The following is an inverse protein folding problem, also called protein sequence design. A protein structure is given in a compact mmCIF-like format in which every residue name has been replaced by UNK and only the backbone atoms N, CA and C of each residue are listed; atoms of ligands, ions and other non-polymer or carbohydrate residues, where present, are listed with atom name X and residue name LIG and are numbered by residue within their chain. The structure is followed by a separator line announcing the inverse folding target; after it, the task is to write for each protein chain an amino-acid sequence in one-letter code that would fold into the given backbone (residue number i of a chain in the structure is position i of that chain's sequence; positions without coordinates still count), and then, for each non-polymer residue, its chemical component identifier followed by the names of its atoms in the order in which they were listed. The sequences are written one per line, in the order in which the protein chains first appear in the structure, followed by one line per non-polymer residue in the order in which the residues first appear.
data_IF_659371495136
#
_entry.id   IF_659371495136
#
_cell.length_a   1.000
_cell.length_b   1.000
_cell.length_c   1.000
_cell.angle_alpha   90.00
_cell.angle_beta   90.00
_cell.angle_gamma   90.00
#
_symmetry.space_group_name_H-M   'P 1'
#
loop_
_entity.id
_entity.type
_entity.pdbx_description
1 polymer ?
#
# COMPACT_ATOMS: atom_id res chain seq x y z
N UNK A 1 -20.07 -58.93 9.66
CA UNK A 1 -18.91 -58.94 10.38
C UNK A 1 -18.61 -57.59 11.39
N UNK A 2 -18.98 -58.13 12.45
CA UNK A 2 -18.38 -56.72 13.17
C UNK A 2 -17.47 -56.96 13.74
N UNK A 3 -16.80 -56.02 14.76
CA UNK A 3 -15.79 -55.74 15.67
C UNK A 3 -14.64 -54.83 15.50
N UNK A 4 -14.83 -53.25 16.28
CA UNK A 4 -15.02 -53.08 17.89
C UNK A 4 -13.74 -52.74 17.81
N UNK A 5 -13.45 -51.44 18.77
CA UNK A 5 -12.66 -50.83 19.33
C UNK A 5 -11.94 -51.64 20.21
N UNK A 6 -10.71 -51.39 21.09
CA UNK A 6 -10.74 -51.56 22.42
C UNK A 6 -10.28 -49.72 22.86
N UNK A 7 -10.82 -49.56 23.59
CA UNK A 7 -10.49 -48.47 25.00
C UNK A 7 -9.00 -48.49 25.75
N UNK A 8 -8.29 -47.65 25.65
CA UNK A 8 -7.80 -46.86 27.09
C UNK A 8 -6.96 -47.87 27.90
N UNK A 9 -5.91 -47.04 28.64
CA UNK A 9 -6.16 -46.40 29.70
C UNK A 9 -5.39 -45.09 29.99
N UNK A 10 -5.77 -44.16 30.51
CA UNK A 10 -5.14 -42.99 31.28
C UNK A 10 -3.56 -42.84 31.39
N UNK A 11 -3.04 -41.74 31.12
CA UNK A 11 -2.17 -41.28 32.18
C UNK A 11 -1.69 -39.90 31.72
N UNK A 12 -2.29 -39.04 32.91
CA UNK A 12 -2.50 -38.23 33.06
C UNK A 12 -0.77 -37.25 33.98
N UNK A 13 -0.56 -36.43 33.42
CA UNK A 13 1.07 -35.66 33.62
C UNK A 13 0.50 -34.70 34.11
N UNK A 14 0.49 -33.86 34.95
CA UNK A 14 0.47 -32.91 35.30
C UNK A 14 1.43 -32.04 35.06
N UNK A 15 1.13 -30.56 33.79
CA UNK A 15 1.75 -29.76 34.49
C UNK A 15 0.89 -28.18 34.63
N UNK A 16 1.09 -27.81 36.16
CA UNK A 16 0.74 -26.58 36.16
C UNK A 16 1.54 -25.60 36.07
N UNK A 17 1.34 -24.73 35.22
CA UNK A 17 2.26 -23.59 35.23
C UNK A 17 0.67 -22.46 34.99
N UNK A 18 0.55 -21.60 35.72
CA UNK A 18 -0.25 -20.68 36.13
C UNK A 18 0.33 -19.70 35.34
N UNK A 19 0.04 -18.40 34.29
CA UNK A 19 0.94 -17.77 34.03
C UNK A 19 1.04 -16.30 35.11
N UNK A 20 1.68 -16.19 35.78
CA UNK A 20 1.96 -14.82 36.57
C UNK A 20 1.59 -13.67 35.65
N UNK A 21 0.96 -12.94 36.71
CA UNK A 21 1.06 -12.01 35.31
C UNK A 21 1.95 -10.62 35.51
N UNK A 22 2.24 -10.65 34.48
CA UNK A 22 3.46 -9.26 34.07
C UNK A 22 2.67 -7.99 34.10
N UNK A 23 2.64 -7.61 35.25
CA UNK A 23 2.38 -6.51 35.75
C UNK A 23 3.19 -5.16 35.08
N UNK A 24 2.85 -5.00 33.31
CA UNK A 24 2.94 -3.83 33.29
C UNK A 24 2.21 -2.37 33.40
N UNK A 25 2.66 -2.08 34.33
CA UNK A 25 2.51 -0.43 34.66
C UNK A 25 3.06 0.43 33.49
N UNK A 26 2.03 1.01 32.66
CA UNK A 26 2.49 2.13 31.68
C UNK A 26 1.52 2.73 31.57
N UNK A 27 1.08 4.21 32.35
CA UNK A 27 -0.12 4.87 32.93
C UNK A 27 -0.76 5.35 31.48
N UNK A 28 -2.03 5.03 31.42
CA UNK A 28 -2.80 5.82 30.39
C UNK A 28 -3.36 7.32 30.75
N UNK A 29 -1.97 7.89 31.05
CA UNK A 29 -2.33 9.12 31.87
C UNK A 29 -2.43 10.36 31.05
N UNK A 30 -1.62 10.21 29.69
CA UNK A 30 -1.25 11.34 28.58
C UNK A 30 -2.40 11.80 27.59
N UNK A 31 -3.69 11.12 27.14
CA UNK A 31 -4.16 11.70 26.37
C UNK A 31 -4.84 13.37 26.49
N UNK A 32 -5.40 13.13 27.79
CA UNK A 32 -5.46 15.17 27.64
C UNK A 32 -4.17 15.75 27.59
N UNK A 33 -2.87 15.27 28.34
CA UNK A 33 -2.21 16.03 28.04
C UNK A 33 -1.13 16.24 26.29
N UNK A 34 -1.69 16.00 25.47
CA UNK A 34 -1.23 16.71 24.27
C UNK A 34 -1.92 16.93 23.63
N UNK A 35 -3.60 17.05 24.08
CA UNK A 35 -4.30 17.68 23.05
C UNK A 35 -4.34 18.80 24.15
N UNK A 36 -3.77 19.52 25.39
CA UNK A 36 -3.34 20.71 25.57
C UNK A 36 -1.86 21.81 25.25
N UNK A 37 -1.44 20.80 24.78
CA UNK A 37 -0.09 21.27 24.45
C UNK A 37 -0.15 21.76 22.45
N UNK A 38 -1.58 21.48 22.29
CA UNK A 38 -2.09 22.04 20.87
C UNK A 38 -2.51 23.06 20.87
N UNK A 39 -3.41 23.41 22.36
CA UNK A 39 -4.28 24.85 22.56
C UNK A 39 -3.15 26.18 23.37
N UNK A 40 -2.30 25.25 24.05
CA UNK A 40 -1.19 26.46 24.83
C UNK A 40 -0.27 26.52 23.61
N UNK A 41 -0.05 26.36 22.30
CA UNK A 41 0.93 26.71 21.44
C UNK A 41 -0.41 27.75 20.71
N UNK A 42 -1.39 27.53 20.55
CA UNK A 42 -2.65 28.70 19.84
C UNK A 42 -2.42 29.79 20.82
N UNK A 43 -2.31 29.72 21.97
CA UNK A 43 -2.71 30.41 23.58
C UNK A 43 -1.40 31.61 23.40
N UNK A 44 0.03 31.41 22.84
CA UNK A 44 1.28 32.06 22.74
C UNK A 44 1.05 32.93 21.61
N UNK A 45 0.29 32.34 20.97
CA UNK A 45 0.06 34.08 19.62
C UNK A 45 -0.65 35.18 19.49
N UNK A 46 -1.40 34.90 20.81
CA UNK A 46 -2.57 36.11 20.81
C UNK A 46 -1.96 37.15 21.74
N UNK A 47 -1.11 37.25 22.46
CA UNK A 47 -0.36 38.31 23.52
C UNK A 47 0.55 39.20 23.02
N UNK A 48 0.67 39.47 21.33
CA UNK A 48 1.66 40.30 21.23
C UNK A 48 1.10 41.65 20.82
N UNK A 49 0.87 42.30 21.17
CA UNK A 49 0.35 43.66 20.32
C UNK A 49 1.33 44.81 20.19
N UNK A 50 1.46 44.57 18.28
CA UNK A 50 2.38 45.45 17.57
C UNK A 50 1.94 45.90 16.21
N UNK A 51 1.41 47.10 15.79
CA UNK A 51 1.15 46.88 14.83
C UNK A 51 1.51 46.73 13.57
N UNK A 52 2.06 45.84 13.02
CA UNK A 52 2.68 45.55 11.26
C UNK A 52 1.87 45.67 10.34
N UNK A 53 2.00 46.73 9.48
CA UNK A 53 1.46 46.80 8.61
C UNK A 53 1.91 45.26 7.39
N UNK A 54 0.17 44.73 7.00
CA UNK A 54 0.22 43.80 6.51
C UNK A 54 0.70 44.77 5.07
N UNK A 55 1.94 44.55 4.29
CA UNK A 55 2.14 44.05 3.24
C UNK A 55 1.69 42.72 2.73
N UNK A 56 0.28 42.90 1.64
CA UNK A 56 -0.87 42.00 0.93
C UNK A 56 0.66 41.42 -0.12
N UNK A 57 1.26 40.25 0.15
CA UNK A 57 2.16 39.59 -0.56
C UNK A 57 1.37 38.75 -1.49
N UNK A 58 0.24 38.66 -2.55
CA UNK A 58 -0.69 37.89 -2.98
C UNK A 58 0.28 37.45 -3.39
N UNK A 59 -0.40 35.99 -2.91
CA UNK A 59 -0.06 34.39 -3.25
C UNK A 59 0.02 34.34 -4.45
N UNK A 60 1.18 33.82 -5.18
CA UNK A 60 1.66 33.52 -6.64
C UNK A 60 0.20 32.05 -6.43
N UNK A 61 -0.83 32.55 -7.42
CA UNK A 61 -1.87 32.09 -8.20
C UNK A 61 -0.74 31.05 -9.50
N UNK A 62 -1.38 29.95 -9.11
CA UNK A 62 -0.54 29.24 -10.56
C UNK A 62 -1.46 29.45 -11.43
N UNK A 63 -0.86 30.42 -12.19
CA UNK A 63 -1.37 30.94 -13.38
C UNK A 63 -1.64 30.01 -14.01
N UNK A 64 -3.44 29.44 -14.38
CA UNK A 64 -3.32 28.90 -15.33
C UNK A 64 -3.44 29.57 -16.69
N UNK A 65 -2.30 29.87 -17.11
CA UNK A 65 -2.21 30.12 -18.32
C UNK A 65 -3.16 28.86 -19.65
N UNK A 66 -3.73 29.10 -20.40
CA UNK A 66 -4.14 27.65 -21.60
C UNK A 66 -2.98 27.89 -21.88
N UNK A 67 -2.47 26.38 -22.13
CA UNK A 67 -1.15 25.90 -22.53
C UNK A 67 -1.60 25.98 -23.90
N UNK A 68 -0.22 26.73 -24.57
CA UNK A 68 0.04 26.73 -26.15
C UNK A 68 -0.80 25.36 -27.07
N UNK A 69 -1.75 25.31 -28.03
CA UNK A 69 -1.81 24.31 -28.33
C UNK A 69 -0.40 23.59 -29.13
N UNK A 70 0.51 24.44 -29.42
CA UNK A 70 1.92 23.39 -29.49
C UNK A 70 2.31 22.49 -28.48
N UNK A 71 2.32 23.60 -27.21
CA UNK A 71 2.78 22.77 -25.93
C UNK A 71 2.01 21.17 -25.84
N UNK A 72 0.74 21.58 -26.16
CA UNK A 72 -0.10 20.11 -25.79
C UNK A 72 0.48 19.06 -26.76
N UNK A 73 0.66 19.01 -28.43
CA UNK A 73 1.07 18.07 -29.00
C UNK A 73 2.39 17.65 -28.92
N UNK A 74 3.18 18.50 -28.12
CA UNK A 74 5.51 18.05 -28.07
C UNK A 74 4.82 16.75 -26.92
N UNK A 75 4.22 17.59 -25.59
CA UNK A 75 3.75 16.56 -24.30
C UNK A 75 3.22 15.70 -24.79
N UNK A 76 2.32 15.41 -25.95
CA UNK A 76 1.18 14.43 -26.27
C UNK A 76 2.16 13.46 -27.26
N UNK A 77 3.08 13.80 -27.96
CA UNK A 77 3.99 13.44 -28.82
C UNK A 77 4.67 12.29 -27.29
N UNK A 78 5.47 12.97 -26.31
CA UNK A 78 6.91 12.72 -25.30
C UNK A 78 5.88 11.70 -24.87
N UNK A 79 4.91 11.86 -24.66
CA UNK A 79 4.42 11.24 -23.61
C UNK A 79 4.04 9.77 -24.40
N UNK A 80 3.24 9.65 -25.79
CA UNK A 80 3.08 8.44 -27.03
C UNK A 80 4.48 7.79 -26.80
N UNK A 81 5.70 8.17 -27.12
CA UNK A 81 6.68 7.55 -27.18
C UNK A 81 7.38 6.90 -25.42
N UNK A 82 7.16 7.49 -24.26
CA UNK A 82 6.96 7.16 -23.07
C UNK A 82 6.55 5.88 -23.33
N UNK A 83 5.05 6.48 -23.54
CA UNK A 83 4.27 4.74 -23.52
C UNK A 83 4.78 3.66 -24.40
N UNK A 84 5.32 4.02 -25.63
CA UNK A 84 5.89 3.26 -26.53
C UNK A 84 6.83 2.04 -26.34
N UNK A 85 7.96 2.94 -24.68
CA UNK A 85 8.89 2.22 -24.26
C UNK A 85 8.40 1.10 -23.73
N UNK A 86 7.46 1.90 -22.51
CA UNK A 86 6.65 0.92 -21.20
C UNK A 86 5.85 -0.06 -22.00
N UNK A 87 5.74 -0.17 -23.11
CA UNK A 87 5.09 -1.20 -24.00
C UNK A 87 5.95 -2.36 -24.60
N UNK A 88 6.92 -1.53 -25.09
CA UNK A 88 8.23 -2.56 -25.65
C UNK A 88 8.46 -3.19 -24.63
N UNK A 89 9.11 -2.89 -23.60
CA UNK A 89 10.01 -2.99 -22.25
C UNK A 89 9.09 -4.39 -21.00
N UNK A 90 7.34 -4.04 -21.34
CA UNK A 90 6.86 -4.79 -20.76
C UNK A 90 6.55 -6.24 -21.52
N UNK A 91 6.53 -6.41 -22.89
CA UNK A 91 6.99 -7.47 -23.64
C UNK A 91 7.40 -8.05 -23.45
N UNK A 92 8.89 -7.65 -23.67
CA UNK A 92 10.13 -7.70 -23.87
C UNK A 92 10.59 -8.66 -22.02
N UNK A 93 9.81 -7.93 -21.30
CA UNK A 93 9.75 -9.09 -19.82
C UNK A 93 8.69 -9.88 -19.99
N UNK A 94 7.68 -9.72 -20.59
CA UNK A 94 6.88 -10.76 -20.48
C UNK A 94 7.39 -11.87 -21.24
N UNK A 95 8.27 -12.10 -22.26
CA UNK A 95 8.87 -12.76 -23.13
C UNK A 95 9.98 -14.28 -21.78
N UNK A 96 10.91 -13.19 -21.12
CA UNK A 96 11.64 -13.99 -20.24
C UNK A 96 11.31 -14.46 -19.06
N UNK A 97 12.13 -15.33 -19.07
CA UNK A 97 11.52 -16.43 -17.42
C UNK A 97 11.76 -15.75 -16.18
N UNK A 98 11.05 -15.37 -15.44
CA UNK A 98 10.65 -15.16 -13.50
C UNK A 98 12.04 -14.78 -12.80
N UNK A 99 12.92 -16.15 -13.32
CA UNK A 99 14.25 -16.41 -12.46
C UNK A 99 15.17 -15.59 -13.11
N UNK A 100 15.11 -15.43 -14.26
CA UNK A 100 16.00 -14.28 -15.64
C UNK A 100 15.12 -13.17 -14.62
N UNK A 101 14.23 -12.50 -14.78
CA UNK A 101 13.81 -11.16 -14.11
C UNK A 101 13.59 -10.69 -13.05
N UNK A 102 13.78 -11.96 -12.14
CA UNK A 102 14.14 -11.80 -10.72
C UNK A 102 16.00 -11.25 -10.63
N UNK A 103 16.61 -12.27 -11.11
CA UNK A 103 18.19 -12.07 -10.61
C UNK A 103 18.74 -10.73 -11.20
N UNK A 104 18.11 -10.05 -12.67
CA UNK A 104 18.32 -9.00 -13.26
C UNK A 104 17.62 -7.59 -12.59
N UNK A 105 16.59 -7.61 -11.60
CA UNK A 105 15.96 -6.87 -11.27
C UNK A 105 17.23 -6.76 -9.72
N UNK A 106 17.34 -7.58 -9.04
CA UNK A 106 18.35 -7.79 -7.81
C UNK A 106 19.48 -7.12 -8.54
N UNK A 107 20.13 -7.19 -9.40
CA UNK A 107 21.45 -6.15 -9.80
C UNK A 107 21.06 -5.15 -10.03
N UNK A 108 20.12 -4.73 -10.57
CA UNK A 108 19.71 -3.24 -11.37
C UNK A 108 18.87 -2.71 -9.62
N UNK A 109 18.54 -3.54 -8.58
CA UNK A 109 18.22 -2.77 -7.23
C UNK A 109 19.35 -2.58 -6.59
N UNK A 110 20.48 -3.29 -7.01
CA UNK A 110 22.17 -3.38 -6.17
C UNK A 110 22.59 -1.93 -6.62
N UNK A 111 22.68 -1.66 -7.96
CA UNK A 111 22.98 -0.46 -8.23
C UNK A 111 22.20 1.45 -8.37
N UNK A 112 20.87 0.47 -8.20
CA UNK A 112 20.33 1.84 -7.48
C UNK A 112 20.53 2.17 -6.02
N UNK A 113 20.38 1.42 -5.52
CA UNK A 113 20.76 1.28 -3.83
C UNK A 113 22.33 2.06 -3.97
N UNK A 114 23.57 1.67 -4.79
CA UNK A 114 24.40 2.37 -4.89
C UNK A 114 24.39 4.11 -4.93
N UNK A 115 23.41 4.32 -6.23
CA UNK A 115 23.47 5.52 -6.92
C UNK A 115 22.50 6.45 -5.82
N UNK A 116 21.24 5.56 -5.08
CA UNK A 116 20.50 6.45 -5.07
C UNK A 116 20.32 7.22 -3.39
N UNK A 117 21.20 7.84 -3.02
CA UNK A 117 21.91 8.15 -1.98
C UNK A 117 20.74 8.73 -1.25
N UNK A 118 19.59 9.64 -1.73
CA UNK A 118 18.78 10.36 -0.82
C UNK A 118 17.94 9.15 -0.41
N UNK A 119 17.27 8.36 -1.46
CA UNK A 119 16.05 6.77 -0.90
C UNK A 119 17.04 6.00 -0.05
N UNK A 120 18.65 5.94 -0.13
CA UNK A 120 19.21 4.99 0.91
C UNK A 120 18.94 5.17 1.77
N UNK A 121 19.00 6.51 2.76
CA UNK A 121 18.87 7.37 4.23
C UNK A 121 17.78 7.30 4.31
N UNK A 122 16.76 7.43 3.46
CA UNK A 122 15.36 7.34 4.26
C UNK A 122 14.97 5.65 4.31
N UNK A 123 15.47 4.73 3.37
CA UNK A 123 15.03 3.61 3.91
C UNK A 123 16.01 3.32 5.11
N UNK A 124 17.38 3.49 5.55
CA UNK A 124 18.01 3.78 6.43
C UNK A 124 17.53 4.09 8.04
N UNK A 125 16.55 5.27 7.63
CA UNK A 125 15.94 5.87 8.82
C UNK A 125 14.74 5.03 8.95
N UNK A 126 13.79 4.54 7.93
CA UNK A 126 12.67 3.86 8.38
C UNK A 126 13.20 2.51 9.25
N UNK A 127 14.20 1.62 8.46
CA UNK A 127 14.28 0.28 9.27
C UNK A 127 14.88 0.66 10.64
N UNK A 128 15.47 1.91 10.63
CA UNK A 128 15.79 1.84 12.02
C UNK A 128 14.78 2.27 13.13
N UNK A 129 13.90 2.90 12.55
CA UNK A 129 12.91 2.96 13.13
C UNK A 129 12.26 1.60 13.59
N UNK A 130 11.46 1.13 12.62
CA UNK A 130 11.18 -0.20 12.89
C UNK A 130 11.31 -1.66 13.68
N UNK A 131 13.06 -1.44 13.61
CA UNK A 131 13.52 -2.41 14.57
C UNK A 131 13.87 -1.75 15.49
N UNK A 132 14.08 -0.39 15.53
CA UNK A 132 14.46 0.29 17.28
C UNK A 132 16.17 -0.14 17.81
N UNK A 133 15.91 -1.25 18.65
CA UNK A 133 17.44 -1.72 19.48
C UNK A 133 17.13 -3.20 18.86
N UNK A 134 16.77 -4.05 18.22
CA UNK A 134 16.64 -5.24 17.89
C UNK A 134 17.46 -5.76 16.61
N UNK A 135 18.19 -4.72 16.33
CA UNK A 135 19.71 -4.94 14.77
C UNK A 135 20.51 -4.10 15.23
N UNK A 136 21.54 -4.55 14.78
CA UNK A 136 22.60 -3.99 14.83
C UNK A 136 22.89 -3.11 13.66
N UNK A 137 23.51 -1.91 13.39
CA UNK A 137 23.98 -0.91 12.45
C UNK A 137 24.11 -1.85 11.05
N UNK A 138 25.30 -2.59 11.04
CA UNK A 138 25.39 -3.97 10.18
C UNK A 138 24.23 -4.41 9.68
N UNK A 139 23.86 -4.52 10.52
CA UNK A 139 22.48 -5.94 9.99
C UNK A 139 21.67 -4.92 8.94
N UNK A 140 21.20 -3.38 9.56
CA UNK A 140 20.11 -2.72 9.21
C UNK A 140 20.66 -2.46 7.83
N UNK A 141 22.06 -2.11 7.54
CA UNK A 141 22.52 -1.29 6.51
C UNK A 141 22.58 -2.53 5.29
N UNK A 142 22.97 -4.22 5.60
CA UNK A 142 22.81 -5.45 4.71
C UNK A 142 21.14 -5.24 5.17
N UNK A 143 19.89 -5.54 5.30
CA UNK A 143 18.86 -5.02 5.26
C UNK A 143 18.00 -4.29 3.98
N UNK A 144 18.56 -2.86 4.41
CA UNK A 144 18.65 -1.92 3.33
C UNK A 144 18.51 -2.44 1.79
N UNK A 145 20.09 -3.21 1.67
CA UNK A 145 21.02 -3.40 0.57
C UNK A 145 19.68 -3.85 -0.26
N UNK A 146 19.69 -5.28 0.51
CA UNK A 146 18.72 -6.72 0.44
C UNK A 146 17.75 -6.12 0.14
N UNK A 147 16.64 -4.45 0.83
CA UNK A 147 15.35 -4.23 0.23
C UNK A 147 15.40 -3.63 -1.11
N UNK A 148 16.56 -3.05 -1.54
CA UNK A 148 16.56 -1.93 -2.86
C UNK A 148 16.72 -3.21 -4.07
N UNK A 149 17.71 -4.49 -3.92
CA UNK A 149 17.35 -5.76 -4.37
C UNK A 149 16.36 -6.14 -4.67
N UNK A 150 15.48 -6.37 -3.53
CA UNK A 150 14.08 -7.17 -3.70
C UNK A 150 13.25 -6.02 -4.45
N UNK A 151 12.79 -4.92 -4.29
CA UNK A 151 12.87 -3.93 -4.76
C UNK A 151 12.23 -3.88 -6.76
N UNK A 152 13.52 -3.69 -6.98
CA UNK A 152 14.21 -3.74 -8.28
C UNK A 152 13.74 -5.15 -9.21
N UNK A 153 13.99 -6.23 -8.17
CA UNK A 153 13.18 -7.69 -8.64
C UNK A 153 12.03 -7.93 -8.85
N UNK A 154 11.35 -7.40 -7.68
CA UNK A 154 9.69 -6.88 -7.55
C UNK A 154 9.28 -5.97 -8.88
N UNK A 155 10.12 -4.99 -8.91
CA UNK A 155 9.40 -4.52 -10.18
C UNK A 155 9.58 -5.05 -11.65
N UNK A 156 10.62 -5.70 -11.89
CA UNK A 156 10.83 -6.27 -12.97
C UNK A 156 10.16 -7.86 -13.14
N UNK A 157 10.05 -8.30 -12.13
CA UNK A 157 8.56 -9.65 -11.85
C UNK A 157 6.97 -8.81 -12.34
N UNK A 158 6.87 -8.11 -11.30
CA UNK A 158 5.48 -7.59 -12.01
C UNK A 158 5.29 -7.04 -12.89
N UNK A 159 6.05 -6.84 -13.87
CA UNK A 159 6.26 -6.30 -15.53
C UNK A 159 5.55 -7.78 -15.93
N UNK A 160 5.97 -8.47 -15.89
CA UNK A 160 5.80 -10.39 -16.67
C UNK A 160 4.26 -11.05 -15.54
N UNK A 161 4.17 -10.70 -14.80
CA UNK A 161 2.89 -10.68 -13.82
C UNK A 161 2.01 -10.25 -13.83
N UNK A 162 1.75 -8.74 -14.45
CA UNK A 162 0.74 -8.49 -14.84
C UNK A 162 0.15 -8.82 -16.62
N UNK A 163 0.70 -9.48 -17.13
CA UNK A 163 0.80 -9.64 -18.33
C UNK A 163 0.37 -12.01 -18.06
N UNK A 164 0.58 -12.06 -17.07
CA UNK A 164 0.33 -13.49 -16.82
C UNK A 164 -1.24 -13.79 -16.72
N UNK A 165 -1.71 -15.27 -17.38
CA UNK A 165 -2.88 -15.39 -17.03
C UNK A 165 -3.17 -15.78 -15.55
N UNK A 166 -4.54 -15.49 -15.16
CA UNK A 166 -4.57 -15.83 -13.41
C UNK A 166 -3.67 -17.15 -12.95
N UNK A 167 -4.58 -18.22 -13.85
CA UNK A 167 -3.76 -19.85 -13.67
C UNK A 167 -2.53 -19.94 -13.50
N UNK A 168 -1.98 -19.22 -14.41
CA UNK A 168 -0.49 -19.69 -14.64
C UNK A 168 0.33 -18.81 -13.30
N UNK A 169 -0.64 -17.83 -12.85
CA UNK A 169 -0.03 -17.68 -11.57
C UNK A 169 -0.38 -18.18 -10.16
N UNK A 170 -1.57 -18.69 -10.26
CA UNK A 170 -1.79 -19.27 -9.14
C UNK A 170 -0.89 -20.75 -9.24
N UNK A 171 -0.13 -21.44 -10.30
CA UNK A 171 1.01 -22.27 -9.83
C UNK A 171 2.15 -21.94 -9.56
N UNK A 172 2.23 -21.12 -8.94
CA UNK A 172 3.41 -20.04 -8.38
C UNK A 172 2.88 -19.77 -7.32
N UNK A 173 2.05 -19.16 -6.75
CA UNK A 173 2.07 -18.76 -5.54
C UNK A 173 1.21 -19.63 -4.78
N UNK A 174 1.04 -19.35 -3.00
CA UNK A 174 0.29 -20.37 -2.35
C UNK A 174 -0.84 -19.14 -1.48
N UNK A 175 -2.31 -19.05 -1.60
CA UNK A 175 -2.93 -18.34 -0.94
C UNK A 175 -3.15 -19.14 0.44
N UNK A 176 -3.56 -18.17 1.45
CA UNK A 176 -3.81 -18.39 2.79
C UNK A 176 -5.14 -17.29 3.11
N UNK A 177 -6.12 -18.12 3.82
CA UNK A 177 -7.49 -17.50 4.65
C UNK A 177 -8.40 -16.70 3.49
N UNK A 178 -8.18 -17.09 2.12
CA UNK A 178 -9.18 -16.70 1.28
C UNK A 178 -10.63 -17.09 1.71
N UNK A 179 -10.79 -18.24 2.59
CA UNK A 179 -11.98 -18.85 2.79
C UNK A 179 -12.66 -17.46 3.86
N UNK A 180 -11.96 -17.11 4.25
CA UNK A 180 -12.89 -16.09 5.36
C UNK A 180 -13.01 -14.72 4.59
N UNK A 181 -12.59 -14.37 3.48
CA UNK A 181 -13.10 -13.55 2.82
C UNK A 181 -14.19 -13.78 2.51
N UNK A 182 -14.39 -15.10 1.03
CA UNK A 182 -15.53 -15.29 0.79
C UNK A 182 -16.58 -15.78 1.34
N UNK A 183 -16.27 -16.26 2.71
CA UNK A 183 -17.34 -16.55 3.73
C UNK A 183 -18.45 -15.30 3.85
N UNK A 184 -17.88 -14.18 4.11
CA UNK A 184 -17.55 -12.68 4.13
C UNK A 184 -18.95 -12.44 2.95
N UNK A 185 -18.42 -12.57 1.71
CA UNK A 185 -18.95 -12.10 0.63
C UNK A 185 -20.09 -13.00 0.20
N UNK A 186 -20.29 -13.94 0.63
CA UNK A 186 -21.30 -14.83 0.37
C UNK A 186 -23.05 -14.82 1.44
N UNK A 187 -22.22 -14.02 2.16
CA UNK A 187 -22.96 -13.57 3.63
C UNK A 187 -24.00 -11.98 3.34
N UNK A 188 -23.36 -11.96 2.10
CA UNK A 188 -23.51 -10.33 1.82
C UNK A 188 -22.51 -9.09 2.64
N UNK A 189 -22.23 -9.83 3.51
CA UNK A 189 -21.28 -8.12 4.35
C UNK A 189 -20.27 -8.03 3.26
N UNK A 190 -20.30 -6.65 3.32
CA UNK A 190 -19.13 -5.68 2.56
C UNK A 190 -17.81 -5.94 3.04
N UNK A 191 -16.59 -5.84 2.00
CA UNK A 191 -15.24 -6.06 2.68
C UNK A 191 -14.60 -4.73 2.05
N UNK A 192 -14.12 -4.26 3.74
CA UNK A 192 -12.95 -2.96 3.25
C UNK A 192 -11.77 -3.96 2.90
N UNK A 193 -10.42 -4.54 1.74
CA UNK A 193 -9.51 -4.85 2.29
C UNK A 193 -8.28 -3.74 2.43
N UNK A 194 -8.01 -3.82 3.58
CA UNK A 194 -6.24 -2.80 3.72
C UNK A 194 -5.37 -3.80 3.26
N UNK A 195 -4.77 -2.69 2.27
CA UNK A 195 -3.68 -3.50 1.53
C UNK A 195 -2.04 -2.33 1.86
N UNK A 196 -0.96 -3.07 1.55
CA UNK A 196 -0.49 -2.58 1.74
C UNK A 196 1.34 -2.60 0.51
N UNK A 197 2.00 -1.57 0.48
CA UNK A 197 2.82 -1.84 -0.45
C UNK A 197 4.19 -2.61 -0.04
N UNK A 198 3.69 -3.81 -0.09
CA UNK A 198 4.38 -5.30 0.05
C UNK A 198 4.27 -6.12 -1.10
N UNK A 199 5.53 -6.77 -1.07
CA UNK A 199 5.46 -7.70 -2.29
C UNK A 199 5.00 -7.12 -3.84
N UNK A 200 4.67 -8.23 -4.29
CA UNK A 200 4.08 -7.73 -5.78
C UNK A 200 2.60 -7.53 -5.30
N UNK A 201 2.00 -6.75 -5.32
CA UNK A 201 0.73 -5.89 -4.91
C UNK A 201 -0.19 -6.44 -5.94
N UNK A 202 0.34 -5.70 -7.19
CA UNK A 202 -0.36 -5.94 -8.19
C UNK A 202 -0.97 -7.28 -8.81
N UNK A 203 -0.36 -8.33 -7.84
CA UNK A 203 -1.08 -9.62 -8.23
C UNK A 203 -2.68 -9.84 -7.34
N UNK A 204 -2.92 -8.75 -6.51
CA UNK A 204 -4.27 -8.79 -6.10
C UNK A 204 -5.43 -8.01 -6.42
N UNK A 205 -5.19 -7.32 -7.65
CA UNK A 205 -6.09 -6.26 -8.78
C UNK A 205 -6.29 -7.71 -10.03
N UNK A 206 -5.33 -8.78 -10.06
CA UNK A 206 -5.34 -9.51 -11.10
C UNK A 206 -6.10 -10.84 -10.59
N UNK A 207 -5.85 -11.50 -9.63
CA UNK A 207 -6.21 -12.29 -9.00
C UNK A 207 -7.58 -12.07 -7.91
N UNK A 208 -7.92 -11.11 -7.64
CA UNK A 208 -9.30 -10.86 -7.03
C UNK A 208 -10.62 -11.03 -7.64
N UNK A 209 -10.81 -11.26 -8.90
CA UNK A 209 -12.40 -11.21 -9.74
C UNK A 209 -12.29 -12.75 -9.68
N UNK A 210 -10.78 -13.24 -10.08
CA UNK A 210 -11.33 -14.94 -10.13
C UNK A 210 -11.69 -15.82 -8.65
N UNK A 211 -11.48 -15.35 -7.40
CA UNK A 211 -11.78 -15.70 -6.12
C UNK A 211 -13.28 -14.82 -5.96
N UNK A 212 -13.61 -13.65 -6.05
CA UNK A 212 -14.88 -13.12 -5.53
C UNK A 212 -15.28 -12.39 -7.04
N UNK A 213 -15.03 -12.68 -8.16
CA UNK A 213 -16.23 -12.08 -9.10
C UNK A 213 -17.33 -12.45 -9.57
N UNK A 214 -18.09 -13.47 -8.51
CA UNK A 214 -19.93 -12.86 -8.24
C UNK A 214 -19.85 -12.19 -7.47
N UNK A 215 -19.23 -10.75 -7.02
CA UNK A 215 -19.79 -9.81 -5.66
C UNK A 215 -19.01 -8.55 -7.20
N UNK A 216 -19.21 -7.30 -6.55
CA UNK A 216 -18.69 -6.26 -7.34
C UNK A 216 -17.60 -6.22 -6.51
N UNK A 217 -16.09 -6.00 -7.56
CA UNK A 217 -14.73 -5.43 -6.35
C UNK A 217 -14.55 -4.45 -7.65
N UNK A 218 -14.10 -3.70 -6.44
CA UNK A 218 -12.93 -2.57 -6.41
C UNK A 218 -11.25 -2.18 -6.09
N UNK A 219 -11.03 -0.47 -6.84
CA UNK A 219 -9.44 -0.63 -6.04
C UNK A 219 -9.76 0.81 -6.22
N UNK A 220 -9.07 1.32 -4.89
CA UNK A 220 -8.67 2.78 -4.89
C UNK A 220 -7.72 2.84 -6.10
N UNK A 221 -7.69 3.89 -6.90
CA UNK A 221 -6.88 4.41 -8.41
C UNK A 221 -6.55 5.65 -7.76
N UNK A 222 -4.93 5.52 -8.49
CA UNK A 222 -4.65 7.53 -8.21
C UNK A 222 -4.31 7.68 -10.19
N UNK A 223 -4.91 8.37 -11.10
CA UNK A 223 -4.87 8.66 -12.16
C UNK A 223 -3.31 8.86 -12.50
N UNK A 224 -2.96 7.93 -13.17
CA UNK A 224 -1.30 7.79 -13.64
C UNK A 224 -0.43 9.40 -14.88
N UNK A 225 0.38 9.60 -14.64
CA UNK A 225 0.60 11.46 -14.81
C UNK A 225 0.68 11.56 -16.84
N UNK A 226 1.14 9.77 -17.26
CA UNK A 226 0.95 9.57 -18.86
C UNK A 226 0.04 9.12 -19.33
N UNK A 227 -1.13 9.77 -19.73
CA UNK A 227 -2.46 9.25 -20.20
C UNK A 227 -2.30 7.96 -21.14
N UNK A 228 -1.70 7.73 -21.77
CA UNK A 228 -1.58 6.56 -22.25
C UNK A 228 -1.06 5.38 -21.68
N UNK A 229 -0.25 5.32 -20.53
CA UNK A 229 -0.27 4.74 -19.66
C UNK A 229 -1.61 4.44 -19.01
N UNK A 230 -1.85 5.57 -18.52
CA UNK A 230 -3.25 5.31 -17.74
C UNK A 230 -4.08 4.42 -17.87
N UNK A 231 -4.54 4.49 -19.60
CA UNK A 231 -5.68 4.16 -20.05
C UNK A 231 -5.24 2.51 -20.28
N UNK A 232 -3.88 2.29 -20.69
CA UNK A 232 -3.50 0.78 -20.61
C UNK A 232 -3.91 0.57 -19.16
N UNK A 233 -3.56 0.82 -18.49
CA UNK A 233 -3.28 -0.19 -16.76
C UNK A 233 -5.05 -0.03 -16.54
N UNK A 234 -5.61 1.30 -16.81
CA UNK A 234 -6.98 0.91 -16.50
C UNK A 234 -7.49 -0.14 -17.00
N UNK A 235 -7.76 -0.18 -18.78
CA UNK A 235 -8.18 -1.34 -18.95
C UNK A 235 -7.84 -2.37 -18.78
N UNK A 236 -6.61 -2.66 -18.31
CA UNK A 236 -6.01 -3.82 -18.16
C UNK A 236 -6.39 -4.16 -16.83
N UNK A 237 -6.82 -3.26 -15.81
CA UNK A 237 -7.33 -4.21 -14.52
C UNK A 237 -8.68 -4.18 -14.69
N UNK A 238 -9.40 -3.58 -15.60
CA UNK A 238 -10.75 -3.88 -15.54
C UNK A 238 -11.24 -4.85 -16.35
N UNK A 239 -10.50 -5.62 -17.50
CA UNK A 239 -10.41 -6.52 -18.04
C UNK A 239 -10.89 -8.04 -17.54
N UNK A 240 -10.32 -8.00 -16.09
CA UNK A 240 -10.58 -9.28 -14.92
C UNK A 240 -11.87 -8.28 -14.54
N UNK A 241 -12.74 -7.78 -14.03
CA UNK A 241 -13.93 -7.52 -13.84
C UNK A 241 -13.96 -6.69 -12.29
N UNK A 242 -12.11 -6.03 -12.41
CA UNK A 242 -12.18 -4.91 -10.85
C UNK A 242 -12.57 -3.30 -11.74
N UNK A 243 -13.75 -3.31 -10.46
CA UNK A 243 -14.10 -1.61 -11.18
C UNK A 243 -12.63 -0.33 -10.27
N UNK A 244 -12.39 0.48 -10.77
CA UNK A 244 -11.01 1.33 -10.42
C UNK A 244 -12.10 2.70 -10.40
N UNK A 245 -11.72 2.57 -9.09
CA UNK A 245 -12.30 4.09 -8.18
C UNK A 245 -11.32 5.58 -8.46
N UNK A 246 -11.34 6.23 -8.68
CA UNK A 246 -10.60 7.57 -8.51
C UNK A 246 -10.76 8.13 -7.49
N UNK A 247 -9.71 8.41 -6.41
CA UNK A 247 -9.61 9.07 -5.51
C UNK A 247 -10.13 10.61 -5.19
N UNK A 248 -10.52 11.14 -6.89
CA UNK A 248 -10.57 12.28 -7.07
C UNK A 248 -12.28 12.94 -7.60
N UNK A 249 -12.82 11.21 -7.10
CA UNK A 249 -14.31 11.51 -7.98
C UNK A 249 -15.52 11.21 -7.45
N UNK A 250 -14.64 11.09 -6.02
CA UNK A 250 -15.55 11.35 -4.86
C UNK A 250 -16.02 9.88 -4.12
N UNK A 251 -16.51 9.68 -3.05
CA UNK A 251 -16.55 8.40 -2.55
C UNK A 251 -17.92 7.55 -2.76
N UNK A 252 -19.05 8.62 -3.36
CA UNK A 252 -20.10 7.79 -3.50
C UNK A 252 -20.45 6.80 -4.08
N UNK A 253 -19.73 6.18 -5.40
CA UNK A 253 -19.28 4.90 -6.36
C UNK A 253 -18.90 3.93 -5.38
N UNK A 254 -18.07 4.24 -4.15
CA UNK A 254 -17.52 3.51 -3.56
C UNK A 254 -18.01 2.87 -2.29
N UNK A 255 -19.25 3.91 -1.55
CA UNK A 255 -20.29 3.51 -0.89
C UNK A 255 -21.61 2.76 -1.04
N UNK A 256 -21.80 3.16 -2.95
CA UNK A 256 -22.92 2.01 -3.21
C UNK A 256 -22.66 0.64 -3.57
N UNK A 257 -20.73 0.93 -4.09
CA UNK A 257 -20.86 -0.72 -3.92
C UNK A 257 -20.35 -1.85 -3.15
N UNK A 258 -20.30 -0.88 -2.08
CA UNK A 258 -20.54 -1.67 -0.46
C UNK A 258 -21.85 -1.56 -0.05
N UNK A 259 -22.63 -0.79 0.01
CA UNK A 259 -24.01 -0.92 0.21
C UNK A 259 -24.29 -2.41 -1.23
N UNK A 260 -24.02 -2.38 -1.94
CA UNK A 260 -24.46 -3.69 -2.31
C UNK A 260 -24.04 -5.25 -1.99
N UNK A 261 -22.85 -5.12 -1.28
CA UNK A 261 -22.33 -6.13 -0.66
C UNK A 261 -20.77 -6.61 -1.30
N UNK A 262 -20.04 -5.71 -2.07
CA UNK A 262 -18.94 -5.46 -2.64
C UNK A 262 -18.15 -5.48 -1.52
N UNK A 263 -16.85 -5.68 -2.77
CA UNK A 263 -15.37 -5.21 -2.05
C UNK A 263 -14.61 -4.21 -1.98
N UNK A 264 -13.64 -3.71 -1.64
CA UNK A 264 -13.19 -2.49 -1.94
C UNK A 264 -11.49 -2.76 -1.68
N UNK A 265 -10.67 -2.90 -2.24
CA UNK A 265 -8.87 -2.84 -2.09
C UNK A 265 -8.62 -1.20 -1.95
N UNK A 266 -8.42 -1.38 -0.30
CA UNK A 266 -7.54 0.50 -0.01
C UNK A 266 -5.94 0.22 0.10
N UNK A 267 -5.24 0.57 -0.66
CA UNK A 267 -3.57 0.85 -0.13
C UNK A 267 -3.68 2.05 0.73
N UNK A 268 -2.92 1.66 2.13
CA UNK A 268 -3.14 2.72 3.38
C UNK A 268 -2.06 2.61 4.22
N UNK A 269 -0.81 2.12 3.46
CA UNK A 269 0.57 2.12 4.12
C UNK A 269 1.12 4.29 4.26
N UNK A 270 0.75 4.54 2.68
CA UNK A 270 1.50 6.02 2.79
C UNK A 270 1.19 6.96 3.37
N UNK A 271 1.87 7.52 3.50
CA UNK A 271 1.91 9.39 3.92
C UNK A 271 0.44 9.83 3.73
N UNK A 272 -0.50 10.09 4.58
CA UNK A 272 -1.59 10.73 4.05
C UNK A 272 -1.88 12.32 3.64
N UNK A 273 -0.61 13.14 3.74
CA UNK A 273 -0.39 14.59 4.11
C UNK A 273 -0.49 15.03 5.62
N UNK A 274 -1.11 16.63 5.55
CA UNK A 274 -0.89 17.21 6.91
C UNK A 274 -2.17 17.10 7.41
N UNK A 275 -3.18 16.96 6.66
CA UNK A 275 -4.36 16.07 7.15
C UNK A 275 -5.07 15.18 7.70
N UNK A 276 -3.95 13.75 7.13
CA UNK A 276 -3.98 12.61 7.68
C UNK A 276 -4.52 12.56 9.20
N UNK A 277 -4.97 11.79 9.36
CA UNK A 277 -5.29 11.13 10.62
C UNK A 277 -3.78 10.76 11.94
N UNK A 278 -3.25 11.54 12.68
CA UNK A 278 -1.99 11.57 13.06
C UNK A 278 -1.87 9.95 13.95
N UNK A 279 -2.05 8.98 13.77
CA UNK A 279 -1.66 7.48 14.63
C UNK A 279 -0.47 7.16 14.75
N UNK A 280 -0.24 6.31 16.02
CA UNK A 280 1.18 6.04 16.25
C UNK A 280 1.07 4.85 15.39
N UNK A 281 2.34 4.50 14.79
CA UNK A 281 2.83 3.59 13.65
C UNK A 281 4.41 3.40 14.30
N UNK A 282 5.00 2.30 14.43
CA UNK A 282 6.35 1.66 14.27
C UNK A 282 6.94 2.83 16.10
N UNK A 283 5.85 3.31 17.30
CA UNK A 283 6.27 4.13 18.07
C UNK A 283 6.70 5.65 17.88
N UNK A 284 6.19 5.86 16.82
CA UNK A 284 6.00 7.23 15.46
C UNK A 284 4.62 7.69 15.53
N UNK A 285 4.30 8.88 16.26
CA UNK A 285 3.49 9.50 15.24
C UNK A 285 3.46 9.19 13.29
N UNK A 286 2.69 8.91 12.86
CA UNK A 286 2.30 8.78 11.55
C UNK A 286 1.16 9.63 11.27
N UNK A 287 1.33 10.46 10.03
CA UNK A 287 0.11 10.71 9.36
C UNK A 287 -0.41 9.46 8.50
N UNK A 288 -1.75 8.66 8.51
CA UNK A 288 -2.45 7.76 8.72
C UNK A 288 -3.67 7.82 7.48
N UNK A 289 -4.22 7.32 6.99
CA UNK A 289 -5.12 7.78 6.24
C UNK A 289 -6.59 7.07 6.41
N UNK A 290 -7.68 7.70 7.37
CA UNK A 290 -8.96 7.27 8.14
C UNK A 290 -9.39 6.59 6.88
N UNK A 291 -9.83 6.70 5.58
CA UNK A 291 -10.35 5.81 4.58
C UNK A 291 -10.71 4.62 4.92
N UNK A 292 -10.19 3.68 5.12
CA UNK A 292 -10.32 1.85 5.16
C UNK A 292 -11.27 2.03 6.79
N UNK A 293 -11.14 2.93 7.64
CA UNK A 293 -12.29 2.72 8.76
C UNK A 293 -13.46 3.48 8.25
N UNK A 294 -13.22 4.56 7.70
CA UNK A 294 -14.78 5.46 7.34
C UNK A 294 -15.45 4.79 6.11
N UNK A 295 -14.85 3.79 5.32
CA UNK A 295 -15.86 2.53 4.37
C UNK A 295 -16.28 1.23 5.45
N UNK A 296 -15.85 1.19 6.41
CA UNK A 296 -15.74 0.19 7.46
C UNK A 296 -17.07 0.12 7.91
#
# INVERSE_FOLDING_TARGET
MTASLPNSPNCRSSFSDSPTPITRNRPWSNFRAMTRAKSERTEWMSRGNTPILYWLKQGAGKSTLPRHPCDTASSAMFDFVVYLLYRTGSAIASALPLRFLFAVGRFLGFWAWLVSGKYRRLAERNVAIAFANEKSPRELHRLVRRHFQRLGANLLCSAKLTRMSPDKILQRIKIENIESMDSRFRAGVPVVLVLSHLGTWELFAQLMPKFVGYVRNASVYQKLGNPFIDEHVRRTRSQAGLELFDRQAGFEPVVELLRSGGGVGVLSDQHAGDHGLWAPFLGRLASTSPLPGLLA
#
